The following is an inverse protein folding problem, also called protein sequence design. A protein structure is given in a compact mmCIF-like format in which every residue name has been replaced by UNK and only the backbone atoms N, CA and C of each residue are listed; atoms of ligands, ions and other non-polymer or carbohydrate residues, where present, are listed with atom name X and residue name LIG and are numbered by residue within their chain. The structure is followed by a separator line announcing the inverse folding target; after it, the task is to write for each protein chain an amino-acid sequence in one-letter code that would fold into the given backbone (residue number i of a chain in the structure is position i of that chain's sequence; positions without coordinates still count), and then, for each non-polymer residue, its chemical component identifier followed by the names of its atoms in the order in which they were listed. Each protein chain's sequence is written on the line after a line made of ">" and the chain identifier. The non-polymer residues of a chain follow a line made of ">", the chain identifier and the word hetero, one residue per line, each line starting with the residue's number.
data_IF_494116159511
#
_entry.id   IF_494116159511
#
_cell.length_a   1.000
_cell.length_b   1.000
_cell.length_c   1.000
_cell.angle_alpha   90.00
_cell.angle_beta   90.00
_cell.angle_gamma   90.00
#
_symmetry.space_group_name_H-M   'P 1'
#
loop_
_entity.id
_entity.type
_entity.pdbx_description
1 polymer ?
#
# COMPACT_ATOMS: atom_id res chain seq x y z
N UNK A 1 14.21 -9.92 -17.89
CA UNK A 1 15.45 -9.45 -17.41
C UNK A 1 14.80 -8.13 -18.13
N UNK A 2 14.51 -7.10 -16.89
CA UNK A 2 14.58 -5.51 -18.01
C UNK A 2 15.75 -5.15 -17.70
N UNK A 3 16.23 -5.26 -19.39
CA UNK A 3 17.42 -4.41 -20.10
C UNK A 3 16.99 -2.90 -20.31
N UNK A 4 17.34 -2.22 -19.58
CA UNK A 4 17.49 -0.69 -19.57
C UNK A 4 16.53 0.14 -18.59
N UNK A 5 16.44 -0.57 -17.60
CA UNK A 5 15.35 0.72 -16.41
C UNK A 5 16.86 1.35 -15.44
N UNK A 6 16.63 2.29 -14.97
CA UNK A 6 17.69 3.08 -14.41
C UNK A 6 18.01 2.74 -13.08
N UNK A 7 19.04 2.59 -12.42
CA UNK A 7 19.16 2.03 -11.19
C UNK A 7 18.27 2.71 -10.48
N UNK A 8 17.32 2.42 -9.11
CA UNK A 8 16.75 3.43 -8.38
C UNK A 8 17.50 4.05 -7.54
N UNK A 9 16.89 5.75 -7.33
CA UNK A 9 17.18 6.73 -6.67
C UNK A 9 17.80 6.31 -5.32
N UNK A 10 18.42 6.19 -4.19
CA UNK A 10 18.21 6.00 -3.20
C UNK A 10 17.91 7.13 -2.03
N UNK A 11 16.74 7.16 -1.19
CA UNK A 11 16.47 8.30 -0.38
C UNK A 11 16.00 7.39 1.21
N UNK A 12 17.57 8.37 1.80
CA UNK A 12 17.53 8.21 3.45
C UNK A 12 16.53 8.54 4.02
N UNK A 13 15.61 7.82 5.03
CA UNK A 13 14.54 8.23 5.62
C UNK A 13 14.97 8.15 6.99
N UNK A 14 14.55 9.34 8.03
CA UNK A 14 14.92 9.21 9.06
C UNK A 14 13.49 8.70 10.27
N UNK A 15 13.66 7.68 11.17
CA UNK A 15 12.54 7.08 11.50
C UNK A 15 12.61 7.13 13.00
N UNK A 16 14.00 7.20 13.52
CA UNK A 16 13.95 7.81 14.98
C UNK A 16 14.87 8.92 14.90
N UNK A 17 15.41 9.72 16.28
CA UNK A 17 16.67 10.58 16.29
C UNK A 17 17.76 9.70 15.93
N UNK A 18 17.95 8.65 16.18
CA UNK A 18 19.28 7.77 15.79
C UNK A 18 19.12 6.68 14.94
N UNK A 19 17.95 6.85 14.15
CA UNK A 19 17.83 5.94 13.56
C UNK A 19 17.20 5.81 11.97
N UNK A 20 17.53 5.56 11.07
CA UNK A 20 17.51 5.49 9.54
C UNK A 20 17.15 4.44 8.80
N UNK A 21 16.39 4.35 7.89
CA UNK A 21 15.90 3.11 6.71
C UNK A 21 16.25 4.13 5.38
N UNK A 22 16.97 3.02 4.45
CA UNK A 22 16.85 3.92 3.20
C UNK A 22 15.45 3.31 1.96
N UNK A 23 14.92 4.14 1.90
CA UNK A 23 14.00 3.82 0.49
C UNK A 23 14.56 3.72 -1.03
N UNK A 24 14.32 2.97 -1.67
CA UNK A 24 14.69 3.26 -3.53
C UNK A 24 13.66 3.55 -4.06
N UNK A 25 13.55 4.76 -5.01
CA UNK A 25 12.61 5.37 -5.69
C UNK A 25 13.03 4.81 -7.22
N UNK A 26 12.11 4.26 -7.53
CA UNK A 26 11.74 3.62 -8.92
C UNK A 26 10.96 4.51 -10.19
N UNK A 27 11.62 5.68 -10.82
CA UNK A 27 11.07 6.52 -11.67
C UNK A 27 10.32 5.97 -12.60
N UNK A 28 9.20 6.69 -13.22
CA UNK A 28 8.06 5.62 -14.19
C UNK A 28 8.91 6.22 -15.31
N UNK A 29 8.35 5.15 -16.12
CA UNK A 29 9.68 5.16 -17.42
C UNK A 29 8.45 5.34 -18.43
N UNK A 30 7.34 4.97 -18.48
CA UNK A 30 6.26 5.50 -19.76
C UNK A 30 5.63 6.85 -19.30
N UNK A 31 4.61 6.96 -19.90
CA UNK A 31 3.94 8.16 -19.39
C UNK A 31 3.28 8.51 -18.52
N UNK A 32 4.28 8.87 -17.49
CA UNK A 32 4.00 9.39 -16.26
C UNK A 32 2.25 9.51 -15.73
N UNK A 33 1.87 8.53 -15.29
CA UNK A 33 0.51 8.96 -14.43
C UNK A 33 0.16 9.89 -13.35
N UNK A 34 1.59 10.46 -13.00
CA UNK A 34 1.67 11.51 -11.61
C UNK A 34 0.93 11.30 -10.70
N UNK A 35 1.28 10.11 -10.29
CA UNK A 35 1.22 9.11 -8.77
C UNK A 35 2.49 8.49 -8.67
N UNK A 36 2.41 8.58 -7.10
CA UNK A 36 3.54 7.58 -6.58
C UNK A 36 2.65 6.61 -5.58
N UNK A 37 3.35 5.36 -5.54
CA UNK A 37 3.26 4.00 -5.08
C UNK A 37 4.34 4.20 -3.59
N UNK A 38 3.77 3.72 -2.61
CA UNK A 38 4.81 3.13 -1.61
C UNK A 38 4.72 1.44 -1.39
N UNK A 39 5.92 0.58 -2.03
CA UNK A 39 5.36 -0.60 -1.59
C UNK A 39 6.42 -1.01 -0.32
N UNK A 40 5.67 -1.85 0.58
CA UNK A 40 6.03 -2.46 1.80
C UNK A 40 6.32 -3.76 1.21
N UNK A 41 7.46 -4.47 1.93
CA UNK A 41 7.97 -5.74 1.47
C UNK A 41 6.78 -6.39 2.88
N UNK A 42 6.84 -7.85 2.65
CA UNK A 42 6.38 -8.90 4.11
C UNK A 42 7.59 -9.34 4.95
N UNK A 43 6.84 -9.83 5.49
CA UNK A 43 7.92 -10.50 6.90
C UNK A 43 8.88 -11.28 6.14
N UNK A 44 10.30 -11.69 6.48
CA UNK A 44 11.19 -12.41 6.07
C UNK A 44 11.52 -11.98 4.79
N UNK A 45 11.25 -10.96 4.12
CA UNK A 45 11.57 -10.21 2.91
C UNK A 45 12.26 -8.61 2.97
N UNK A 46 13.53 -8.55 2.43
CA UNK A 46 13.53 -7.01 2.05
C UNK A 46 13.31 -6.54 0.60
N UNK A 47 13.38 -5.34 1.21
CA UNK A 47 12.79 -3.58 -0.55
C UNK A 47 14.00 -4.91 -1.46
N UNK A 48 14.97 -5.17 -1.52
CA UNK A 48 15.67 -6.30 -2.84
C UNK A 48 15.24 -7.48 -3.42
N UNK A 49 14.24 -7.86 -2.31
CA UNK A 49 13.79 -9.37 -2.66
C UNK A 49 13.45 -9.38 -4.17
N UNK A 50 13.39 -10.36 -5.14
CA UNK A 50 12.86 -10.58 -6.44
C UNK A 50 11.66 -9.77 -6.54
N UNK A 51 10.73 -10.89 -5.81
CA UNK A 51 9.19 -10.42 -6.00
C UNK A 51 8.93 -8.67 -5.99
N UNK A 52 9.78 -8.24 -4.90
CA UNK A 52 9.63 -6.64 -4.66
C UNK A 52 10.56 -5.71 -6.29
N UNK A 53 11.59 -6.45 -6.09
CA UNK A 53 11.86 -5.55 -7.39
C UNK A 53 11.16 -5.95 -8.76
N UNK A 54 10.87 -6.88 -9.20
CA UNK A 54 10.28 -7.16 -10.03
C UNK A 54 8.90 -6.79 -10.69
N UNK A 55 8.31 -5.98 -9.17
CA UNK A 55 7.11 -5.62 -8.53
C UNK A 55 7.24 -3.88 -9.08
N UNK A 56 8.13 -3.45 -8.86
CA UNK A 56 8.70 -2.18 -8.35
C UNK A 56 8.80 -1.49 -10.24
N UNK A 57 9.90 -2.29 -10.66
CA UNK A 57 10.31 -2.46 -12.04
C UNK A 57 9.26 -2.10 -13.22
N UNK A 58 8.16 -3.52 -12.68
CA UNK A 58 6.85 -3.53 -14.03
C UNK A 58 5.76 -2.47 -13.47
N UNK A 59 5.72 -2.09 -12.43
CA UNK A 59 4.60 -0.95 -12.42
C UNK A 59 5.15 0.52 -13.27
N UNK A 60 6.48 0.49 -12.45
CA UNK A 60 7.44 2.03 -13.05
C UNK A 60 7.31 1.86 -14.72
N UNK A 61 7.40 0.65 -15.31
CA UNK A 61 6.99 0.47 -16.64
C UNK A 61 5.82 1.03 -16.89
N UNK A 62 5.17 1.00 -16.04
CA UNK A 62 3.60 0.96 -16.79
C UNK A 62 3.36 2.86 -16.21
N UNK A 63 4.06 3.45 -16.05
CA UNK A 63 4.10 4.78 -15.74
C UNK A 63 4.26 5.07 -14.15
N UNK A 64 3.79 4.59 -13.15
CA UNK A 64 3.84 5.18 -11.65
C UNK A 64 5.64 5.00 -10.58
N UNK A 65 5.63 6.49 -10.84
CA UNK A 65 7.06 6.05 -9.27
C UNK A 65 6.51 5.11 -8.20
N UNK A 66 7.84 4.45 -7.97
CA UNK A 66 7.68 3.01 -7.21
C UNK A 66 8.57 3.23 -5.95
N UNK A 67 7.83 3.50 -4.84
CA UNK A 67 8.93 3.65 -3.58
C UNK A 67 8.86 2.28 -2.64
N UNK A 68 10.03 1.35 -2.77
CA UNK A 68 10.24 0.04 -1.73
C UNK A 68 11.22 1.06 -0.02
N UNK A 69 11.41 0.31 0.55
CA UNK A 69 11.99 0.67 1.51
C UNK A 69 12.39 -0.89 2.29
N UNK A 70 13.00 -0.70 3.28
CA UNK A 70 13.21 -1.61 4.59
C UNK A 70 12.73 -0.99 6.04
N UNK A 71 11.79 -1.84 6.62
CA UNK A 71 11.58 -2.14 7.91
C UNK A 71 12.46 -1.97 8.65
N UNK A 72 12.69 -1.46 9.49
CA UNK A 72 13.96 -1.36 10.36
C UNK A 72 14.86 -2.76 11.21
N UNK A 73 14.11 -3.67 11.33
CA UNK A 73 14.26 -4.89 11.62
C UNK A 73 15.30 -5.60 10.19
N UNK A 74 14.75 -5.08 9.39
CA UNK A 74 15.52 -6.05 7.76
C UNK A 74 16.69 -4.43 7.40
N UNK A 75 16.55 -3.52 7.49
CA UNK A 75 17.44 -2.22 7.59
C UNK A 75 18.89 -3.04 8.35
N UNK A 76 18.76 -3.57 9.31
CA UNK A 76 20.09 -3.60 10.53
C UNK A 76 19.48 -5.37 10.33
N UNK A 77 19.75 -6.21 9.63
CA UNK A 77 20.04 -7.54 8.90
C UNK A 77 19.29 -8.58 10.09
N UNK A 78 18.36 -7.70 10.74
CA UNK A 78 17.39 -8.89 11.43
C UNK A 78 16.41 -9.69 10.82
N UNK A 79 16.23 -11.09 11.14
CA UNK A 79 15.35 -11.35 10.77
C UNK A 79 14.18 -11.63 11.22
N UNK A 80 13.54 -11.40 12.78
CA UNK A 80 12.36 -11.00 13.39
C UNK A 80 11.64 -10.24 12.82
N UNK A 81 10.66 -9.73 12.75
CA UNK A 81 9.52 -8.20 12.67
C UNK A 81 10.01 -7.52 13.68
N UNK A 82 10.00 -6.27 13.81
CA UNK A 82 9.99 -5.27 15.23
C UNK A 82 8.51 -5.45 15.84
N UNK A 83 8.33 -4.78 16.96
CA UNK A 83 7.26 -4.95 17.47
C UNK A 83 5.94 -3.78 16.50
N UNK A 84 4.83 -3.83 16.48
CA UNK A 84 3.81 -3.67 15.59
C UNK A 84 4.33 -1.95 15.63
N UNK A 85 4.22 -1.33 16.62
CA UNK A 85 4.14 0.36 16.83
C UNK A 85 5.61 0.90 16.33
N UNK A 86 6.69 0.33 15.97
CA UNK A 86 7.84 0.31 15.31
C UNK A 86 8.12 0.22 13.93
N UNK A 87 6.91 -0.79 13.41
CA UNK A 87 6.81 -1.44 11.61
C UNK A 87 6.11 -0.16 11.27
N UNK A 88 5.04 0.63 12.07
CA UNK A 88 3.92 2.09 12.04
C UNK A 88 4.79 2.88 11.65
N UNK A 89 5.48 2.91 12.87
CA UNK A 89 6.17 4.41 12.73
C UNK A 89 7.08 4.56 11.47
N UNK A 90 8.02 3.24 11.23
CA UNK A 90 8.72 3.14 10.16
C UNK A 90 7.78 3.47 8.96
N UNK A 91 6.47 2.45 8.79
CA UNK A 91 5.95 3.30 7.61
C UNK A 91 5.29 4.85 7.40
N UNK A 92 4.91 5.49 8.38
CA UNK A 92 4.75 6.59 9.01
C UNK A 92 5.76 7.51 8.40
N UNK A 93 6.93 7.25 8.58
CA UNK A 93 8.12 8.17 7.98
C UNK A 93 8.67 8.33 6.86
N UNK A 94 8.40 6.89 6.23
CA UNK A 94 8.60 6.74 4.72
C UNK A 94 7.70 7.61 4.11
N UNK A 95 6.31 7.78 4.52
CA UNK A 95 5.09 8.52 3.72
C UNK A 95 5.43 9.61 3.90
N UNK A 96 5.96 10.47 5.23
CA UNK A 96 6.42 12.02 4.87
C UNK A 96 7.20 11.72 4.37
N UNK A 97 8.64 11.70 4.50
CA UNK A 97 9.81 11.50 3.64
C UNK A 97 9.49 11.34 1.68
N UNK A 98 8.63 10.79 1.53
CA UNK A 98 8.46 10.06 0.29
C UNK A 98 7.69 11.60 -0.36
N UNK A 99 6.49 12.22 0.53
CA UNK A 99 5.53 13.24 0.08
C UNK A 99 6.77 14.48 0.09
N UNK A 100 7.66 14.82 0.35
CA UNK A 100 8.46 15.92 0.39
C UNK A 100 9.45 15.78 -0.43
N UNK A 101 10.01 14.76 -0.93
CA UNK A 101 11.22 14.27 -1.77
C UNK A 101 10.70 13.70 -3.35
N UNK A 102 9.61 13.33 -3.70
CA UNK A 102 8.76 12.44 -4.50
C UNK A 102 7.54 13.34 -5.45
N UNK A 103 7.40 14.38 -6.37
CA UNK A 103 6.88 14.96 -6.92
C UNK A 103 5.28 14.96 -7.08
N UNK A 104 5.51 13.09 -7.85
CA UNK A 104 4.31 12.88 -8.00
C UNK A 104 3.67 12.07 -7.03
N UNK A 105 3.93 11.80 -5.60
CA UNK A 105 3.70 11.73 -4.37
C UNK A 105 2.64 12.83 -3.68
N UNK A 106 2.90 14.13 -3.90
CA UNK A 106 2.54 15.37 -3.52
C UNK A 106 1.23 15.68 -4.18
N UNK A 107 1.51 15.13 -5.38
CA UNK A 107 -0.35 15.21 -6.55
C UNK A 107 -1.25 13.76 -6.06
N UNK A 108 -0.75 12.48 -5.78
CA UNK A 108 -1.34 11.53 -5.52
C UNK A 108 -0.32 10.15 -4.83
N UNK A 109 -0.60 9.96 -3.94
CA UNK A 109 0.24 9.04 -2.90
C UNK A 109 -0.96 7.80 -2.89
N UNK A 110 -0.35 6.93 -3.08
CA UNK A 110 -0.82 5.13 -2.66
C UNK A 110 0.18 4.22 -1.72
N UNK A 111 -0.62 3.58 -1.51
CA UNK A 111 0.24 3.27 -0.41
C UNK A 111 -0.26 1.70 -0.48
N UNK A 112 1.02 0.81 -0.61
CA UNK A 112 1.11 -1.13 -0.93
C UNK A 112 1.91 -1.56 -0.17
N UNK A 113 1.39 -2.94 0.28
CA UNK A 113 2.21 -3.87 1.17
C UNK A 113 1.97 -5.68 0.62
N UNK A 114 3.05 -6.28 0.39
CA UNK A 114 3.23 -7.78 0.68
C UNK A 114 2.63 -8.03 2.23
N UNK A 115 1.89 -9.03 2.03
CA UNK A 115 1.31 -9.49 3.19
C UNK A 115 1.75 -8.92 4.33
N UNK A 116 2.73 -8.66 5.39
CA UNK A 116 2.62 -8.07 6.63
C UNK A 116 2.68 -6.40 5.98
N UNK A 117 3.23 -6.38 5.15
CA UNK A 117 3.21 -4.88 4.68
C UNK A 117 2.15 -3.90 4.41
N UNK A 118 1.17 -4.94 3.75
CA UNK A 118 -0.50 -4.37 3.79
C UNK A 118 -0.93 -4.48 4.43
N UNK A 119 -0.49 -5.17 5.86
CA UNK A 119 -1.17 -4.85 7.19
C UNK A 119 -0.79 -4.13 8.04
N UNK A 120 0.32 -3.89 7.56
CA UNK A 120 0.42 -2.33 8.54
C UNK A 120 0.26 -1.25 7.60
N UNK A 121 0.23 -1.02 6.56
CA UNK A 121 -0.51 -0.21 5.88
C UNK A 121 -1.68 0.16 6.30
N UNK A 122 -2.86 -0.78 6.22
CA UNK A 122 -3.93 -0.63 6.66
C UNK A 122 -4.18 -0.38 8.04
N UNK A 123 -2.77 -0.65 9.27
CA UNK A 123 -3.06 -0.22 10.65
C UNK A 123 -1.96 1.92 10.89
N UNK A 124 -1.84 1.76 9.74
CA UNK A 124 -1.22 3.09 9.45
C UNK A 124 -2.55 4.35 9.44
N UNK A 125 -3.06 3.75 8.34
CA UNK A 125 -4.54 4.69 7.46
C UNK A 125 -5.54 4.47 8.76
N UNK A 126 -5.61 3.48 9.40
CA UNK A 126 -6.70 3.09 10.86
C UNK A 126 -6.38 4.03 11.74
N UNK A 127 -5.52 3.99 11.82
CA UNK A 127 -4.62 4.83 13.31
C UNK A 127 -4.60 6.33 12.74
N UNK A 128 -4.51 7.08 11.83
CA UNK A 128 -4.31 8.62 11.07
C UNK A 128 -5.57 8.92 10.42
N UNK A 129 -6.91 9.06 10.81
CA UNK A 129 -7.61 9.37 9.62
C UNK A 129 -7.31 10.56 8.87
N UNK A 130 -6.39 11.56 9.04
CA UNK A 130 -5.98 12.57 8.39
C UNK A 130 -4.49 12.07 7.54
N UNK A 131 -4.18 11.01 7.01
CA UNK A 131 -3.17 10.72 6.63
C UNK A 131 -3.64 10.53 5.29
N UNK A 132 -2.64 11.56 4.18
CA UNK A 132 -3.51 11.82 2.89
C UNK A 132 -2.42 10.92 2.23
N UNK A 133 -3.41 9.80 1.82
CA UNK A 133 -2.95 9.11 0.94
C UNK A 133 -4.30 8.45 -0.45
N UNK A 134 -4.49 8.59 -1.00
CA UNK A 134 -5.45 8.38 -1.98
C UNK A 134 -6.20 7.07 -2.27
N UNK A 135 -5.30 5.76 -1.58
CA UNK A 135 -6.06 4.64 -1.40
C UNK A 135 -4.80 3.34 -1.28
N UNK A 136 -5.02 2.08 -0.95
CA UNK A 136 -4.54 1.20 -0.38
C UNK A 136 -4.36 -0.23 -1.56
N UNK A 137 -3.16 -0.49 -1.73
CA UNK A 137 -3.06 -1.83 -2.21
C UNK A 137 -2.23 -3.12 -1.41
N UNK A 138 -3.50 -4.27 -1.61
CA UNK A 138 -2.94 -5.38 -0.52
C UNK A 138 -2.56 -6.43 -1.20
N UNK A 139 -1.37 -6.30 -1.24
CA UNK A 139 -0.92 -7.78 -2.22
C UNK A 139 -0.81 -9.13 -1.34
N UNK A 140 -1.73 -10.09 -1.39
CA UNK A 140 -1.64 -11.04 -0.33
C UNK A 140 -1.99 -10.84 1.28
N UNK A 141 -2.77 -9.89 1.31
CA UNK A 141 -3.58 -9.70 2.95
C UNK A 141 -3.68 -11.11 3.66
N UNK A 142 -2.83 -11.16 4.59
CA UNK A 142 -2.75 -12.29 5.84
C UNK A 142 -3.60 -12.02 6.64
N UNK A 143 -4.93 -13.02 6.57
CA UNK A 143 -6.26 -12.38 7.11
C UNK A 143 -5.52 -12.99 8.54
N UNK A 144 -5.54 -14.02 8.60
CA UNK A 144 -4.97 -14.53 10.16
C UNK A 144 -3.41 -15.70 9.47
N UNK A 145 -2.85 -16.19 10.34
CA UNK A 145 -2.07 -17.45 10.25
C UNK A 145 -2.52 -18.26 9.81
N UNK A 146 -1.53 -18.89 9.08
CA UNK A 146 -1.93 -20.75 8.18
C UNK A 146 -2.15 -21.68 9.61
N UNK A 147 -3.37 -22.12 8.92
CA UNK A 147 -4.27 -23.33 9.98
C UNK A 147 -4.86 -22.52 11.00
N UNK A 148 -4.49 -20.89 11.46
CA UNK A 148 -5.20 -20.37 12.30
C UNK A 148 -6.74 -19.32 12.14
N UNK A 149 -7.35 -19.79 11.60
CA UNK A 149 -8.54 -19.10 10.72
C UNK A 149 -9.54 -18.07 12.04
N UNK A 150 -9.14 -18.42 13.39
CA UNK A 150 -9.44 -17.86 14.71
C UNK A 150 -9.07 -16.80 14.89
N UNK A 151 -7.79 -16.03 14.54
CA UNK A 151 -6.73 -15.57 14.68
C UNK A 151 -6.86 -14.69 14.06
N UNK A 152 -8.27 -13.44 13.67
CA UNK A 152 -8.39 -12.67 12.63
C UNK A 152 -7.81 -10.96 12.81
N UNK A 153 -7.38 -10.78 11.38
CA UNK A 153 -6.16 -9.57 11.69
C UNK A 153 -7.12 -8.37 10.76
N UNK A 154 -8.58 -8.78 10.91
CA UNK A 154 -9.01 -7.55 9.96
C UNK A 154 -10.14 -6.38 10.99
N UNK A 155 -9.84 -6.37 12.13
CA UNK A 155 -10.54 -5.60 13.02
C UNK A 155 -10.74 -4.19 12.96
N UNK A 156 -9.77 -3.62 12.31
CA UNK A 156 -8.99 -2.20 12.10
C UNK A 156 -9.52 -2.09 10.60
N UNK A 157 -9.88 -2.90 9.67
CA UNK A 157 -10.46 -2.32 8.53
C UNK A 157 -11.27 -1.38 8.16
N UNK A 158 -12.44 -1.27 8.72
CA UNK A 158 -13.11 -0.46 9.00
C UNK A 158 -12.97 0.79 9.27
N UNK A 159 -11.62 1.10 9.71
CA UNK A 159 -11.01 2.50 10.19
C UNK A 159 -10.25 3.12 9.43
N UNK A 160 -10.12 2.05 8.14
CA UNK A 160 -9.08 2.66 7.44
C UNK A 160 -9.41 3.53 6.37
N UNK A 161 -10.92 3.93 5.83
CA UNK A 161 -11.93 4.88 5.85
C UNK A 161 -10.96 5.29 4.14
N UNK A 162 -10.30 4.67 3.41
CA UNK A 162 -9.98 5.12 1.95
C UNK A 162 -10.18 3.64 0.99
N UNK A 163 -10.55 4.16 0.19
CA UNK A 163 -10.62 2.80 -0.94
C UNK A 163 -9.29 2.03 -0.80
N UNK A 164 -9.57 0.99 -0.92
CA UNK A 164 -9.00 -0.56 -0.94
C UNK A 164 -8.89 -1.63 -2.08
N UNK A 165 -7.41 -1.75 -2.31
CA UNK A 165 -7.35 -3.10 -3.43
C UNK A 165 -6.78 -4.29 -3.19
N UNK A 166 -7.67 -5.39 -2.82
CA UNK A 166 -7.40 -6.67 -2.41
C UNK A 166 -6.82 -7.60 -3.77
N UNK A 167 -5.60 -7.58 -3.49
CA UNK A 167 -5.40 -8.88 -4.41
C UNK A 167 -4.70 -9.83 -4.09
N UNK A 168 -5.81 -11.00 -4.03
CA UNK A 168 -5.58 -12.09 -3.29
C UNK A 168 -5.51 -13.44 -4.13
N UNK A 169 -4.39 -14.47 -3.49
CA UNK A 169 -4.30 -15.97 -4.57
C UNK A 169 -5.56 -16.70 -4.34
N UNK A 170 -6.32 -17.42 -5.15
CA UNK A 170 -7.43 -18.16 -4.50
C UNK A 170 -6.94 -19.69 -3.79
N UNK A 171 -5.62 -19.61 -3.53
CA UNK A 171 -4.91 -20.88 -3.27
C UNK A 171 -4.60 -20.63 -1.74
N UNK A 172 -4.52 -18.75 -0.78
CA UNK A 172 -3.82 -18.27 -0.41
C UNK A 172 -4.05 -18.81 1.08
N UNK A 173 -2.86 -19.37 2.10
CA UNK A 173 -3.44 -20.14 3.31
C UNK A 173 -3.58 -18.82 4.81
N UNK A 174 -3.08 -17.74 4.40
CA UNK A 174 -3.44 -16.55 5.04
C UNK A 174 -4.67 -16.18 4.64
N UNK A 175 -5.47 -16.17 3.77
CA UNK A 175 -7.14 -16.02 3.89
C UNK A 175 -7.30 -16.44 2.64
N UNK A 176 -8.26 -16.91 2.32
CA UNK A 176 -9.09 -17.29 0.72
C UNK A 176 -9.59 -15.89 0.36
N UNK A 177 -10.38 -15.66 -0.74
CA UNK A 177 -10.86 -14.88 -1.53
C UNK A 177 -12.53 -15.36 -0.56
N UNK A 178 -12.88 -16.19 -0.87
CA UNK A 178 -14.09 -16.24 -0.03
C UNK A 178 -14.16 -16.12 1.27
N UNK A 179 -12.95 -15.63 2.38
CA UNK A 179 -12.91 -15.64 3.67
C UNK A 179 -12.72 -13.85 3.93
N UNK A 180 -12.26 -13.45 2.60
CA UNK A 180 -12.45 -11.90 2.57
C UNK A 180 -13.37 -11.14 2.12
N UNK A 181 -13.97 -11.75 1.48
CA UNK A 181 -15.26 -11.39 0.90
C UNK A 181 -16.60 -10.89 1.71
N UNK A 182 -16.58 -11.84 2.81
CA UNK A 182 -17.69 -11.59 3.98
C UNK A 182 -17.45 -9.97 4.56
N UNK A 183 -15.74 -10.05 4.84
CA UNK A 183 -15.54 -8.78 5.30
C UNK A 183 -15.50 -7.33 4.76
N UNK A 184 -15.03 -7.78 3.26
CA UNK A 184 -14.91 -6.39 2.62
C UNK A 184 -16.42 -6.13 1.91
N UNK A 185 -17.18 -6.77 2.34
CA UNK A 185 -19.01 -6.47 2.29
C UNK A 185 -19.54 -5.29 3.57
N UNK A 186 -18.40 -5.36 4.29
CA UNK A 186 -18.98 -4.72 5.93
C UNK A 186 -18.20 -3.22 5.92
N UNK A 187 -17.35 -3.42 5.02
CA UNK A 187 -16.10 -2.37 5.18
C UNK A 187 -17.76 -0.89 4.27
N UNK A 188 -17.68 0.39 5.00
CA UNK A 188 -18.66 1.51 4.28
C UNK A 188 -17.60 2.25 2.96
N UNK A 189 -16.17 1.92 3.06
CA UNK A 189 -15.45 2.50 2.30
C UNK A 189 -15.00 1.39 0.69
N UNK A 190 -15.18 2.05 -0.57
CA UNK A 190 -14.95 1.15 -1.64
C UNK A 190 -13.82 0.21 -1.46
N UNK A 191 -14.16 -1.37 -1.33
CA UNK A 191 -13.30 -2.22 -1.46
C UNK A 191 -13.60 -3.24 -2.49
N UNK A 192 -12.43 -3.12 -3.73
CA UNK A 192 -12.59 -4.16 -4.48
C UNK A 192 -11.45 -5.36 -4.49
N UNK A 193 -11.95 -6.52 -4.61
CA UNK A 193 -11.23 -8.06 -5.25
C UNK A 193 -10.50 -8.31 -6.10
N UNK A 194 -9.56 -8.61 -6.03
CA UNK A 194 -8.63 -9.18 -7.41
C UNK A 194 -8.35 -10.26 -7.21
N UNK A 195 -8.99 -11.89 -7.74
CA UNK A 195 -8.44 -13.41 -7.29
C UNK A 195 -7.74 -12.91 -8.65
N UNK A 196 -6.50 -13.75 -8.58
CA UNK A 196 -5.34 -14.39 -8.59
C UNK A 196 -5.78 -15.65 -8.98
N UNK A 197 -6.56 -16.73 -9.80
CA UNK A 197 -7.12 -17.71 -10.13
C UNK A 197 -6.02 -19.05 -9.44
N UNK A 198 -6.13 -19.98 -8.83
CA UNK A 198 -5.11 -20.76 -8.94
C UNK A 198 -3.22 -20.41 -8.20
N UNK A 199 -3.63 -19.04 -7.44
CA UNK A 199 -2.53 -18.70 -6.97
C UNK A 199 -2.17 -18.63 -5.38
N UNK A 200 -1.20 -19.20 -5.01
CA UNK A 200 -0.68 -18.92 -3.44
C UNK A 200 -0.22 -17.19 -2.84
N UNK A 201 -0.04 -17.66 -1.85
CA UNK A 201 0.30 -16.22 -0.93
C UNK A 201 1.11 -15.41 -1.66
N UNK A 202 2.32 -16.20 -3.04
CA UNK A 202 2.74 -14.96 -3.19
C UNK A 202 2.35 -15.11 -5.02
N UNK A 203 1.40 -15.27 -5.21
CA UNK A 203 0.87 -15.34 -6.75
C UNK A 203 1.40 -16.55 -7.80
N UNK A 204 1.85 -17.63 -6.84
CA UNK A 204 2.49 -18.64 -7.63
C UNK A 204 1.59 -19.75 -8.31
N UNK A 205 1.35 -19.46 -9.39
CA UNK A 205 0.25 -20.66 -10.37
C UNK A 205 0.49 -21.55 -10.69
N UNK A 206 2.28 -22.21 -11.41
CA UNK A 206 2.57 -22.61 -11.58
C UNK A 206 4.38 -22.87 -11.58
N UNK A 207 4.78 -24.04 -11.41
CA UNK A 207 6.62 -23.81 -11.58
C UNK A 207 7.16 -24.96 -12.64
N UNK A 208 5.80 -25.38 -13.40
CA UNK A 208 6.82 -25.73 -14.84
C UNK A 208 6.07 -24.86 -16.28
N UNK A 209 5.71 -23.88 -15.79
CA UNK A 209 5.33 -22.93 -16.90
C UNK A 209 5.07 -21.63 -16.27
N UNK A 210 6.84 -21.14 -16.66
CA UNK A 210 7.12 -19.97 -16.78
C UNK A 210 6.50 -18.42 -17.23
N UNK A 211 5.74 -18.11 -18.50
CA UNK A 211 5.59 -17.76 -19.31
C UNK A 211 3.73 -17.64 -18.63
N UNK A 212 3.22 -18.09 -18.16
CA UNK A 212 1.64 -18.24 -17.43
C UNK A 212 2.12 -17.61 -16.34
N UNK A 213 3.02 -18.07 -15.40
CA UNK A 213 3.31 -17.50 -14.67
C UNK A 213 4.13 -15.95 -14.31
N UNK A 214 4.37 -15.32 -15.82
CA UNK A 214 4.90 -13.71 -15.75
C UNK A 214 3.78 -13.29 -16.26
N UNK A 215 2.82 -13.88 -17.06
CA UNK A 215 1.28 -13.53 -17.58
C UNK A 215 0.52 -12.99 -16.33
N UNK A 216 0.56 -14.17 -15.05
CA UNK A 216 -0.41 -13.63 -14.13
C UNK A 216 0.27 -12.10 -13.10
N UNK A 217 1.72 -12.13 -13.17
CA UNK A 217 2.03 -11.27 -12.57
C UNK A 217 2.44 -9.80 -13.41
N UNK A 218 2.08 -9.86 -14.43
CA UNK A 218 1.62 -8.95 -15.66
C UNK A 218 0.25 -8.04 -15.45
N UNK A 219 -0.75 -9.37 -15.32
CA UNK A 219 -1.84 -8.95 -14.85
C UNK A 219 -2.47 -8.44 -13.82
N UNK A 220 -1.40 -8.92 -12.34
CA UNK A 220 -1.69 -7.72 -11.25
C UNK A 220 -1.10 -6.88 -11.31
N UNK A 221 -0.15 -6.62 -11.75
CA UNK A 221 0.24 -5.07 -12.18
C UNK A 221 -0.43 -4.23 -12.86
N UNK A 222 -1.20 -4.42 -13.85
CA UNK A 222 -2.05 -3.47 -14.93
C UNK A 222 -3.50 -3.65 -13.89
N UNK A 223 -4.18 -4.37 -13.57
CA UNK A 223 -5.11 -4.36 -12.31
C UNK A 223 -4.57 -3.32 -11.13
N UNK A 224 -3.59 -2.89 -11.07
CA UNK A 224 -3.15 -1.96 -9.79
C UNK A 224 -3.13 -0.72 -10.54
N UNK A 225 -2.60 -0.95 -11.36
CA UNK A 225 -2.45 0.68 -12.59
C UNK A 225 -3.73 0.79 -12.87
N UNK A 226 -4.32 0.24 -13.26
CA UNK A 226 -6.12 0.98 -13.51
C UNK A 226 -6.86 1.19 -12.52
N UNK A 227 -6.74 0.14 -11.47
CA UNK A 227 -7.30 0.91 -10.34
C UNK A 227 -6.82 2.17 -9.63
N UNK A 228 -5.65 2.35 -9.40
CA UNK A 228 -4.93 4.12 -9.40
C UNK A 228 -5.41 4.88 -10.62
N UNK A 229 -5.26 4.36 -12.27
CA UNK A 229 -6.27 5.69 -12.91
C UNK A 229 -7.42 5.72 -12.61
N UNK A 230 -8.44 4.84 -11.71
CA UNK A 230 -9.65 5.36 -11.93
C UNK A 230 -9.74 6.08 -10.52
N UNK A 231 -8.85 6.12 -9.53
CA UNK A 231 -8.98 7.29 -8.25
C UNK A 231 -8.41 8.39 -8.70
N UNK A 232 -7.52 8.37 -9.37
CA UNK A 232 -6.68 9.72 -9.70
C UNK A 232 -7.77 10.73 -10.55
N UNK A 233 -8.52 9.96 -11.47
CA UNK A 233 -9.30 10.76 -12.07
C UNK A 233 -10.84 11.05 -11.29
N UNK A 234 -11.36 10.90 -10.47
CA UNK A 234 -12.13 10.93 -9.50
C UNK A 234 -11.88 12.32 -8.60
N UNK A 235 -12.91 13.31 -8.99
CA UNK A 235 -12.66 14.62 -8.10
C UNK A 235 -12.30 14.16 -6.56
N UNK A 236 -11.23 14.91 -6.18
CA UNK A 236 -10.88 15.07 -4.76
C UNK A 236 -12.16 15.20 -3.98
N UNK A 237 -12.51 15.03 -2.95
CA UNK A 237 -13.83 15.31 -2.42
C UNK A 237 -13.07 16.76 -1.54
N UNK A 238 -14.21 17.68 -1.66
CA UNK A 238 -13.12 18.89 -0.69
C UNK A 238 -14.10 18.50 0.46
N UNK A 239 -13.06 18.25 1.52
CA UNK A 239 -13.86 17.93 2.91
C UNK A 239 -14.71 19.43 3.27
N UNK A 240 -15.81 18.38 3.62
CA UNK A 240 -16.80 19.68 4.27
C UNK A 240 -16.76 20.59 5.70
N UNK A 241 -15.43 21.45 5.08
CA UNK A 241 -15.25 23.00 5.97
C UNK A 241 -16.32 23.06 6.88
N UNK A 242 -16.44 23.18 7.76
CA UNK A 242 -17.56 22.83 8.68
C UNK A 242 -18.01 24.43 9.08
N UNK A 243 -19.30 24.73 8.73
CA UNK A 243 -19.89 26.11 8.46
C UNK A 243 -20.47 25.92 9.79
N UNK A 244 -19.90 26.37 10.78
CA UNK A 244 -20.14 26.81 12.13
C UNK A 244 -20.04 28.18 12.28
N UNK A 245 -20.23 29.21 11.88
CA UNK A 245 -19.92 30.17 11.89
C UNK A 245 -21.30 31.19 12.76
N UNK A 246 -21.76 30.24 14.22
CA UNK A 246 -23.33 31.08 14.83
C UNK A 246 -22.97 32.62 14.60
N UNK A 247 -24.02 33.10 14.47
CA UNK A 247 -24.27 35.02 14.29
C UNK A 247 -24.86 35.14 15.48
N UNK A 248 -24.09 35.32 16.62
CA UNK A 248 -24.65 36.14 17.73
C UNK A 248 -25.56 37.48 17.27
N UNK A 249 -26.55 37.43 16.70
CA UNK A 249 -27.04 39.19 17.13
C UNK A 249 -27.55 39.60 18.62
N UNK A 250 -26.44 40.53 18.67
CA UNK A 250 -26.76 41.51 19.22
C UNK A 250 -28.23 42.14 19.29
N UNK A 251 -29.07 42.30 20.13
CA UNK A 251 -30.69 43.17 19.79
C UNK A 251 -29.93 44.18 21.15
N UNK A 252 -29.71 45.70 20.38
CA UNK A 252 -29.56 46.79 21.12
C UNK A 252 -31.13 46.66 21.83
N UNK A 253 -31.26 46.99 23.29
CA UNK A 253 -31.78 47.76 23.64
C UNK A 253 -31.87 49.18 23.75
N UNK A 254 -32.93 50.18 23.67
CA UNK A 254 -33.00 51.59 23.25
C UNK A 254 -33.89 51.71 24.78
N UNK A 255 -33.70 52.30 25.93
CA UNK A 255 -34.19 53.52 26.91
C UNK A 255 -32.82 53.34 28.36
#
# INVERSE_FOLDING_TARGET
>A
MWRGASAPRELPVRVQPSTTTTALVYAAEATPAGAALILAHGAGAGQRHAFMVDTALGLSALGLDIITFNFLYTEHGRRLPDRRSLLETCYHSVIEAVRQEVDSARTFLFVCGKSMGGRIATQVAAADPTLDVRGLVLLGYPLHPPGRPGERRDAHLPAVGRPMLFVQGSRDTFGTPGELAPVLQTLSTAATLHVVDGGDHSFKVSRKDPARQAAVYDDVRRTIVEWIRTLIRLPVKAEAAGAGRSAVRRRGARR
#
